data_IF_092113954111
#
_entry.id   IF_092113954111
#
_cell.length_a   1.000
_cell.length_b   1.000
_cell.length_c   1.000
_cell.angle_alpha   90.00
_cell.angle_beta   90.00
_cell.angle_gamma   90.00
#
_symmetry.space_group_name_H-M   'P 1'
#
loop_
_entity.id
_entity.type
_entity.pdbx_description
1 polymer ?
#
# COMPACT_ATOMS: atom_id res chain seq x y z
N UNK A 1 -24.16 -2.99 -17.00
CA UNK A 1 -25.35 -3.77 -16.61
C UNK A 1 -24.76 -5.38 -15.75
N UNK A 2 -23.79 -5.99 -16.31
CA UNK A 2 -23.35 -7.16 -15.91
C UNK A 2 -22.68 -6.95 -14.53
N UNK A 3 -21.60 -5.99 -14.86
CA UNK A 3 -20.93 -5.59 -13.62
C UNK A 3 -21.44 -5.07 -12.14
N UNK A 4 -22.56 -4.05 -12.63
CA UNK A 4 -23.71 -3.53 -12.06
C UNK A 4 -24.03 -5.19 -10.83
N UNK A 5 -24.99 -5.17 -11.97
CA UNK A 5 -25.54 -6.76 -11.00
C UNK A 5 -24.85 -7.89 -10.08
N UNK A 6 -23.70 -8.00 -10.61
CA UNK A 6 -22.55 -8.55 -10.08
C UNK A 6 -22.20 -7.73 -8.52
N UNK A 7 -22.14 -6.44 -8.55
CA UNK A 7 -21.86 -5.73 -7.69
C UNK A 7 -22.94 -5.71 -6.67
N UNK A 8 -24.29 -5.88 -7.08
CA UNK A 8 -25.25 -5.59 -6.41
C UNK A 8 -25.60 -7.23 -5.29
N UNK A 9 -25.12 -8.20 -6.12
CA UNK A 9 -25.52 -9.30 -6.07
C UNK A 9 -24.23 -10.35 -4.91
N UNK A 10 -22.94 -9.53 -4.63
CA UNK A 10 -21.54 -9.97 -4.03
C UNK A 10 -21.68 -8.81 -2.72
N UNK A 11 -22.19 -7.62 -3.11
CA UNK A 11 -21.39 -6.27 -2.12
C UNK A 11 -23.05 -5.90 -1.68
N UNK A 12 -24.10 -6.17 -2.48
CA UNK A 12 -25.25 -5.15 -2.11
C UNK A 12 -25.67 -3.58 -2.51
N UNK A 13 -24.65 -3.23 -3.18
CA UNK A 13 -24.11 -1.88 -3.84
C UNK A 13 -23.43 -2.20 -5.19
N UNK A 14 -24.77 -1.32 -6.31
CA UNK A 14 -24.29 -1.29 -7.09
C UNK A 14 -23.51 -0.18 -8.14
N UNK A 15 -23.02 1.02 -7.26
CA UNK A 15 -22.32 2.14 -7.96
C UNK A 15 -21.05 1.50 -8.48
N UNK A 16 -20.85 2.05 -9.85
CA UNK A 16 -19.46 1.94 -10.08
C UNK A 16 -18.60 2.72 -10.68
N UNK A 17 -17.38 2.92 -10.67
CA UNK A 17 -16.97 3.87 -11.03
C UNK A 17 -15.70 3.85 -12.17
N UNK A 18 -15.53 4.73 -13.10
CA UNK A 18 -14.67 4.34 -14.48
C UNK A 18 -13.67 4.73 -14.32
N UNK A 19 -12.49 4.39 -14.99
CA UNK A 19 -10.84 4.56 -14.92
C UNK A 19 -10.29 4.43 -16.23
N UNK A 20 -9.35 5.34 -16.26
CA UNK A 20 -8.20 4.89 -17.77
C UNK A 20 -7.95 3.44 -17.21
N UNK A 21 -7.82 2.80 -18.36
CA UNK A 21 -7.02 0.91 -18.47
C UNK A 21 -5.23 2.03 -18.92
N UNK A 22 -4.90 1.16 -17.75
CA UNK A 22 -3.44 1.19 -18.03
C UNK A 22 -3.12 -0.15 -18.56
N UNK A 23 -2.14 -0.27 -19.93
CA UNK A 23 -2.26 -1.70 -20.86
C UNK A 23 -0.92 -2.21 -20.49
N UNK A 24 -0.08 -1.32 -19.65
CA UNK A 24 1.25 -2.39 -19.17
C UNK A 24 1.69 -2.03 -17.73
N UNK A 25 0.77 -2.18 -17.19
CA UNK A 25 0.46 -1.69 -15.41
C UNK A 25 1.48 -2.84 -14.72
N UNK A 26 2.67 -2.12 -13.83
CA UNK A 26 3.07 -2.70 -12.59
C UNK A 26 1.93 -2.53 -11.39
N UNK A 27 1.15 -3.51 -10.91
CA UNK A 27 1.06 -3.00 -9.06
C UNK A 27 1.83 -2.88 -8.39
N UNK A 28 2.81 -1.56 -7.82
CA UNK A 28 3.28 -1.04 -6.85
C UNK A 28 2.77 -0.79 -5.84
N UNK A 29 2.83 -1.68 -4.38
CA UNK A 29 2.07 -0.76 -3.30
C UNK A 29 2.66 -0.52 -2.48
N UNK A 30 2.57 0.69 -1.06
CA UNK A 30 3.99 0.74 -0.39
C UNK A 30 2.83 0.95 1.12
N UNK A 31 3.64 -0.27 2.36
CA UNK A 31 2.79 0.16 3.24
C UNK A 31 3.41 1.43 4.30
N UNK A 32 2.54 1.78 4.78
CA UNK A 32 2.07 2.90 5.67
C UNK A 32 1.57 2.51 7.15
N UNK A 33 2.36 3.30 7.76
CA UNK A 33 1.96 2.94 9.92
C UNK A 33 1.71 4.33 9.84
N UNK A 34 0.78 4.71 10.38
CA UNK A 34 0.75 5.78 11.34
C UNK A 34 0.30 5.78 13.13
N UNK A 35 0.35 6.56 13.86
CA UNK A 35 0.46 6.91 14.97
C UNK A 35 -1.22 7.52 15.55
N UNK A 36 -1.30 7.50 16.52
CA UNK A 36 -2.50 8.95 17.10
C UNK A 36 -1.88 10.18 17.81
N UNK A 37 -0.20 9.85 17.12
CA UNK A 37 0.33 11.30 17.39
C UNK A 37 0.37 12.09 15.91
N UNK A 38 -0.26 11.72 15.21
CA UNK A 38 -0.17 12.28 13.88
C UNK A 38 1.22 11.99 13.27
N UNK A 39 2.10 10.95 13.41
CA UNK A 39 3.31 10.72 12.78
C UNK A 39 2.56 9.83 12.00
N UNK A 40 3.33 9.63 10.64
CA UNK A 40 2.98 8.57 9.71
C UNK A 40 4.24 7.96 8.65
N UNK A 41 4.65 7.24 8.89
CA UNK A 41 5.95 6.56 8.06
C UNK A 41 5.66 5.59 6.86
N UNK A 42 7.04 5.00 5.41
CA UNK A 42 6.48 4.16 4.85
C UNK A 42 7.39 3.00 5.04
N UNK A 43 7.35 2.01 5.24
CA UNK A 43 7.92 0.75 5.63
C UNK A 43 8.13 0.18 4.00
N UNK A 44 8.92 1.01 2.88
CA UNK A 44 9.15 0.43 1.18
C UNK A 44 7.59 0.00 0.67
N UNK A 45 7.93 -0.34 -0.43
CA UNK A 45 6.78 -0.69 -1.45
C UNK A 45 7.11 -2.13 -1.75
N UNK A 46 6.02 -3.08 -1.73
CA UNK A 46 6.20 -4.36 -2.49
C UNK A 46 5.41 -4.47 -4.22
N UNK A 47 6.28 -5.73 -4.81
CA UNK A 47 5.74 -5.32 -6.12
C UNK A 47 4.74 -6.64 -5.87
N UNK A 48 3.56 -6.61 -6.19
CA UNK A 48 2.62 -7.65 -6.33
C UNK A 48 1.70 -7.61 -7.70
N UNK A 49 2.61 -7.35 -9.08
CA UNK A 49 2.35 -7.79 -10.39
C UNK A 49 2.06 -9.00 -10.63
N UNK A 50 2.47 -10.22 -10.28
CA UNK A 50 2.20 -11.35 -10.44
C UNK A 50 0.63 -11.64 -10.08
N UNK A 51 -0.18 -11.71 -10.80
CA UNK A 51 -1.86 -11.84 -10.32
C UNK A 51 -2.01 -12.95 -11.38
N UNK A 52 -2.97 -14.03 -10.77
CA UNK A 52 -3.89 -14.58 -11.78
C UNK A 52 -5.42 -14.39 -11.71
N UNK A 53 -6.12 -13.76 -12.63
CA UNK A 53 -7.13 -12.97 -12.43
C UNK A 53 -7.73 -12.33 -11.11
N UNK A 54 -6.91 -11.06 -11.02
CA UNK A 54 -7.01 -9.94 -10.41
C UNK A 54 -6.62 -10.51 -8.98
N UNK A 55 -6.12 -11.62 -8.60
CA UNK A 55 -5.40 -12.14 -7.13
C UNK A 55 -3.75 -12.00 -7.00
N UNK A 56 -3.38 -11.69 -6.45
CA UNK A 56 -1.77 -11.64 -6.05
C UNK A 56 -1.55 -12.98 -5.67
N UNK A 57 -0.46 -13.40 -6.31
CA UNK A 57 -0.05 -15.02 -6.40
C UNK A 57 1.24 -14.66 -5.53
N UNK A 58 2.30 -14.19 -5.95
CA UNK A 58 3.93 -13.35 -5.78
C UNK A 58 3.86 -12.00 -5.49
N UNK A 59 4.11 -12.01 -3.98
CA UNK A 59 4.48 -10.06 -4.03
C UNK A 59 6.24 -10.32 -3.34
N UNK A 60 7.01 -9.19 -3.58
CA UNK A 60 7.86 -8.61 -3.57
C UNK A 60 8.85 -7.50 -2.55
N UNK A 61 9.32 -7.63 -1.90
CA UNK A 61 10.21 -6.33 -1.04
C UNK A 61 11.38 -6.80 -0.95
N UNK A 62 11.87 -5.37 -1.75
CA UNK A 62 11.60 -4.38 -2.18
C UNK A 62 11.18 -4.36 -3.60
N UNK A 63 10.27 -3.59 -4.38
CA UNK A 63 10.21 -4.08 -5.41
C UNK A 63 11.07 -4.03 -6.83
N UNK A 64 11.18 -5.42 -7.26
CA UNK A 64 12.83 -5.56 -8.22
C UNK A 64 12.65 -4.42 -9.33
N UNK A 65 14.22 -3.69 -9.61
CA UNK A 65 14.01 -2.75 -10.90
C UNK A 65 13.51 -1.63 -10.52
N UNK A 66 13.46 -0.86 -9.13
CA UNK A 66 13.04 0.77 -8.52
C UNK A 66 13.95 1.03 -8.59
N UNK A 67 14.02 2.74 -8.58
CA UNK A 67 15.35 3.25 -8.41
C UNK A 67 14.93 4.02 -7.13
N UNK A 68 15.97 4.34 -6.17
CA UNK A 68 15.67 5.02 -5.01
C UNK A 68 15.26 6.50 -4.90
N UNK A 69 15.00 6.98 -6.10
CA UNK A 69 14.47 8.54 -6.22
C UNK A 69 12.76 8.03 -6.88
N UNK A 70 12.66 7.03 -7.37
CA UNK A 70 10.92 6.70 -7.75
C UNK A 70 10.94 5.98 -6.20
N UNK A 71 11.39 5.15 -5.61
CA UNK A 71 10.95 4.79 -4.35
C UNK A 71 10.55 5.56 -3.06
N UNK A 72 11.52 6.90 -3.01
CA UNK A 72 11.48 8.08 -2.11
C UNK A 72 10.02 8.84 -2.75
N UNK A 73 9.38 8.60 -4.07
CA UNK A 73 8.63 10.00 -4.08
C UNK A 73 7.34 9.28 -4.34
N UNK A 74 7.23 8.06 -4.12
CA UNK A 74 5.81 6.97 -4.31
C UNK A 74 5.66 6.59 -2.80
N UNK A 75 6.61 6.64 -2.09
CA UNK A 75 6.50 6.36 -0.38
C UNK A 75 6.06 7.42 -0.13
N UNK A 76 6.98 8.94 -0.46
CA UNK A 76 5.95 10.19 0.17
C UNK A 76 4.49 10.81 -0.43
N UNK A 77 4.44 10.06 -1.59
CA UNK A 77 2.58 10.04 -1.88
C UNK A 77 2.02 9.42 -1.04
N UNK A 78 2.61 8.34 -0.66
CA UNK A 78 1.43 6.94 0.64
C UNK A 78 1.66 7.75 1.98
N UNK A 79 2.24 8.29 2.45
CA UNK A 79 2.41 8.58 3.46
C UNK A 79 1.80 10.28 3.57
N UNK A 80 1.66 10.88 2.53
CA UNK A 80 0.83 12.00 2.52
C UNK A 80 -0.27 11.72 2.09
N UNK A 81 -0.77 10.72 1.60
CA UNK A 81 -2.06 9.87 1.69
C UNK A 81 -2.85 9.90 3.24
N UNK A 82 -1.84 8.70 3.77
CA UNK A 82 -2.34 8.60 5.13
C UNK A 82 -2.31 9.82 5.99
N UNK A 83 -1.65 10.72 5.99
CA UNK A 83 -1.50 11.52 6.74
C UNK A 83 -2.99 12.50 6.52
N UNK A 84 -3.00 12.97 5.40
CA UNK A 84 -4.04 13.72 4.63
C UNK A 84 -5.32 13.22 5.12
N UNK A 85 -5.83 12.18 5.40
CA UNK A 85 -6.97 11.39 6.69
C UNK A 85 -6.64 11.19 7.91
N UNK A 86 -5.61 11.48 8.61
CA UNK A 86 -5.52 11.55 9.95
C UNK A 86 -5.32 9.86 10.23
N UNK A 87 -4.81 9.47 8.97
CA UNK A 87 -4.43 7.81 9.33
C UNK A 87 -3.90 7.03 10.70
N UNK A 88 -3.91 5.87 10.94
CA UNK A 88 -2.69 5.50 12.20
C UNK A 88 -3.61 3.95 11.84
N UNK A 89 -2.66 3.10 12.65
CA UNK A 89 -2.36 1.55 12.71
C UNK A 89 -1.90 1.31 11.30
N UNK A 90 -1.60 0.12 10.52
CA UNK A 90 -1.03 -0.49 9.70
C UNK A 90 -2.19 -0.24 8.58
N UNK A 91 -1.56 -0.01 7.13
CA UNK A 91 -2.64 0.41 5.99
C UNK A 91 -1.37 0.19 4.58
N UNK A 92 -1.70 0.19 3.50
CA UNK A 92 -1.42 -0.09 2.65
C UNK A 92 -2.01 0.60 1.29
N UNK A 93 -1.44 1.44 0.65
CA UNK A 93 -1.72 2.79 -0.31
C UNK A 93 -1.35 1.93 -1.74
N UNK A 94 -2.25 1.25 -2.47
CA UNK A 94 -1.88 0.67 -3.75
C UNK A 94 -2.00 1.55 -4.95
N UNK A 95 -0.97 1.62 -5.71
CA UNK A 95 -0.82 1.97 -7.02
C UNK A 95 -0.79 1.39 -8.15
N UNK A 96 -0.75 1.71 -9.43
CA UNK A 96 -0.82 1.27 -10.74
C UNK A 96 0.05 2.06 -11.93
N UNK A 97 1.74 0.89 -11.97
CA UNK A 97 2.45 2.35 -12.49
C UNK A 97 2.41 1.73 -13.85
N UNK A 98 2.46 2.46 -14.72
CA UNK A 98 2.52 2.66 -15.84
C UNK A 98 3.61 2.25 -16.93
N UNK A 99 4.81 1.43 -16.98
CA UNK A 99 6.22 0.65 -17.32
C UNK A 99 5.88 1.75 -18.66
N UNK A 100 5.12 2.28 -19.45
CA UNK A 100 5.52 2.61 -21.05
C UNK A 100 5.78 4.49 -20.59
N UNK A 101 5.14 5.32 -19.41
CA UNK A 101 5.41 6.73 -19.14
C UNK A 101 6.17 6.72 -17.80
N UNK A 102 6.23 5.71 -17.10
CA UNK A 102 6.93 5.77 -15.74
C UNK A 102 6.37 6.37 -14.52
N UNK A 103 4.99 6.78 -14.67
CA UNK A 103 4.16 7.57 -13.78
C UNK A 103 3.02 5.93 -12.85
N UNK A 104 3.22 6.70 -12.21
CA UNK A 104 2.46 6.18 -11.10
C UNK A 104 1.24 7.16 -11.02
N UNK A 105 0.31 6.10 -10.61
CA UNK A 105 -1.30 6.11 -10.06
C UNK A 105 -2.12 5.55 -9.13
N UNK A 106 -2.67 6.35 -7.78
CA UNK A 106 -3.11 6.07 -6.83
C UNK A 106 -4.20 5.34 -7.14
N UNK A 107 -4.63 3.97 -6.75
CA UNK A 107 -5.31 3.27 -7.56
C UNK A 107 -6.67 2.92 -5.84
N UNK A 108 -6.67 2.63 -4.74
CA UNK A 108 -6.98 2.19 -3.57
C UNK A 108 -6.00 2.14 -2.71
N UNK A 109 -6.59 2.44 -1.11
CA UNK A 109 -6.12 2.12 0.41
C UNK A 109 -6.61 1.06 0.77
N UNK A 110 -5.72 0.04 0.99
CA UNK A 110 -6.02 -0.83 1.93
C UNK A 110 -6.02 -0.93 3.42
N UNK A 111 -7.07 -0.37 3.99
CA UNK A 111 -6.78 -0.22 5.59
C UNK A 111 -6.99 -1.11 6.67
N UNK A 112 -5.90 -1.65 6.45
CA UNK A 112 -5.81 -2.93 7.60
C UNK A 112 -4.34 -3.65 6.57
N UNK A 113 -4.35 -4.63 7.92
CA UNK A 113 -2.67 -5.12 7.34
C UNK A 113 -2.90 -6.42 6.36
N UNK A 114 -2.29 -6.54 5.20
CA UNK A 114 -2.57 -7.41 3.91
C UNK A 114 -1.54 -8.51 4.43
N UNK A 115 -1.99 -9.69 3.54
CA UNK A 115 -1.21 -10.89 3.95
C UNK A 115 0.13 -11.28 3.27
N UNK A 116 0.65 -9.89 2.86
CA UNK A 116 2.27 -10.02 1.99
C UNK A 116 2.66 -9.11 3.22
N UNK A 117 2.46 -8.89 3.97
CA UNK A 117 3.03 -7.96 5.13
C UNK A 117 4.43 -8.75 5.61
N UNK A 118 4.43 -9.57 5.72
CA UNK A 118 6.07 -10.57 6.23
C UNK A 118 6.77 -10.66 4.95
N UNK A 119 6.95 -10.50 3.90
CA UNK A 119 7.56 -9.57 2.78
C UNK A 119 9.06 -8.03 3.32
N UNK A 120 7.85 -7.77 3.98
CA UNK A 120 8.48 -6.10 4.14
C UNK A 120 8.82 -6.35 6.10
N UNK A 121 7.70 -7.28 6.64
CA UNK A 121 8.65 -7.04 7.64
C UNK A 121 10.39 -8.32 7.82
N UNK A 122 10.27 -8.86 6.75
CA UNK A 122 11.78 -9.48 6.65
C UNK A 122 12.64 -8.31 6.07
N UNK A 123 12.40 -7.43 5.36
CA UNK A 123 13.41 -6.62 4.74
C UNK A 123 13.65 -5.08 6.10
N UNK A 124 12.75 -4.77 6.28
CA UNK A 124 12.63 -3.63 8.07
C UNK A 124 12.94 -4.47 9.07
N UNK A 125 12.99 -5.44 9.30
CA UNK A 125 13.26 -6.20 10.63
C UNK A 125 12.27 -5.96 11.61
N UNK A 126 11.21 -5.58 11.63
CA UNK A 126 10.03 -5.17 12.62
C UNK A 126 8.47 -6.13 12.41
N UNK A 127 8.45 -6.04 13.59
CA UNK A 127 6.97 -6.69 13.76
C UNK A 127 5.69 -6.01 13.33
N UNK A 128 5.04 -6.26 12.81
CA UNK A 128 3.86 -4.78 12.57
C UNK A 128 2.33 -5.04 12.84
N UNK A 129 2.23 -6.46 13.48
CA UNK A 129 1.19 -6.79 14.25
C UNK A 129 1.45 -6.23 15.07
N UNK A 130 3.27 -6.07 15.95
CA UNK A 130 3.46 -5.65 17.23
C UNK A 130 3.03 -4.35 17.37
N UNK A 131 3.32 -3.78 16.00
CA UNK A 131 3.19 -2.00 16.26
C UNK A 131 1.70 -1.82 16.32
N UNK A 132 0.72 -2.89 15.64
CA UNK A 132 -0.78 -1.97 15.28
C UNK A 132 -1.13 -2.85 16.83
N UNK A 133 -0.44 -3.58 17.86
CA UNK A 133 -1.18 -3.28 18.94
C UNK A 133 -0.56 -2.04 20.26
N UNK A 134 0.69 -1.99 19.85
CA UNK A 134 1.19 -0.63 20.29
C UNK A 134 0.50 0.79 20.20
N UNK A 135 0.27 1.00 18.88
CA UNK A 135 -0.45 2.13 18.67
C UNK A 135 -1.97 2.13 19.04
N UNK A 136 -2.42 0.75 18.76
CA UNK A 136 -3.69 0.59 19.46
C UNK A 136 -3.68 1.48 21.15
N UNK A 137 -2.63 0.90 21.61
CA UNK A 137 -2.44 1.25 23.30
C UNK A 137 -2.07 3.18 23.49
N UNK A 138 -1.74 3.52 22.24
CA UNK A 138 -1.71 4.88 21.86
C UNK A 138 -0.29 5.07 22.00
N UNK A 139 0.97 4.43 22.12
CA UNK A 139 2.00 4.36 22.01
C UNK A 139 2.41 5.15 20.38
N UNK A 140 3.40 5.67 20.67
CA UNK A 140 4.50 6.79 19.03
C UNK A 140 4.77 4.97 17.89
N UNK A 141 4.92 5.79 17.10
CA UNK A 141 5.50 4.66 16.28
C UNK A 141 7.38 4.39 16.75
N UNK A 142 7.85 3.36 17.00
CA UNK A 142 8.97 3.33 17.38
C UNK A 142 10.17 4.05 16.31
N UNK A 143 10.00 3.79 15.23
CA UNK A 143 10.99 4.29 14.35
C UNK A 143 10.19 5.48 13.62
N UNK A 144 11.42 6.74 13.19
CA UNK A 144 10.98 7.27 12.52
C UNK A 144 11.66 6.91 11.02
N UNK A 145 11.43 7.39 10.08
CA UNK A 145 11.56 7.24 8.24
C UNK A 145 12.63 7.35 7.96
N UNK A 146 13.44 8.28 8.95
CA UNK A 146 14.93 8.06 8.33
C UNK A 146 15.54 6.90 9.22
N UNK A 147 15.29 6.47 9.95
CA UNK A 147 15.65 4.99 10.76
C UNK A 147 14.69 3.60 10.18
N UNK A 148 13.72 3.76 9.12
CA UNK A 148 13.47 2.98 8.24
C UNK A 148 14.65 2.40 8.05
N UNK A 149 15.66 0.70 8.11
CA UNK A 149 16.36 0.23 7.55
C UNK A 149 15.81 -0.17 6.27
N UNK A 150 16.85 -0.05 5.07
CA UNK A 150 17.03 -0.85 4.03
C UNK A 150 18.36 -1.57 3.16
#
# INVERSE_FOLDING_TARGET
>A
LSAQREAAASFGIDTLLIEKYITQPRHIEVQVFGDKHGNAIHLYERDCSLQRRHQKIIEEAPAPNVTTEFRAHIGKAAVSAAKAVGYYSAGTVEFIVDTLSGEFYFMEMNTRLQVEHPVTEMIVGQDLVEWQIRVANGERLPLSQEQVPL
#
